data_IF_212383414000
#
_entry.id   IF_212383414000
#
_cell.length_a   1.000
_cell.length_b   1.000
_cell.length_c   1.000
_cell.angle_alpha   90.00
_cell.angle_beta   90.00
_cell.angle_gamma   90.00
#
_symmetry.space_group_name_H-M   'P 1'
#
loop_
_entity.id
_entity.type
_entity.pdbx_description
1 polymer ?
#
# COMPACT_ATOMS: atom_id res chain seq x y z
N UNK A 1 -10.77 -25.69 23.48
CA UNK A 1 -10.13 -24.08 24.08
C UNK A 1 -11.49 -23.13 23.72
N UNK A 2 -11.80 -21.88 23.81
CA UNK A 2 -12.83 -21.17 23.73
C UNK A 2 -11.65 -19.90 22.63
N UNK A 3 -10.68 -19.56 23.35
CA UNK A 3 -9.82 -18.79 22.60
C UNK A 3 -9.79 -19.61 21.18
N UNK A 4 -9.06 -20.98 20.86
CA UNK A 4 -8.91 -21.29 19.81
C UNK A 4 -9.74 -21.19 18.70
N UNK A 5 -11.03 -21.76 19.17
CA UNK A 5 -12.25 -21.21 18.45
C UNK A 5 -12.64 -20.07 17.77
N UNK A 6 -12.73 -18.96 18.62
CA UNK A 6 -12.56 -17.72 18.32
C UNK A 6 -11.76 -17.19 17.38
N UNK A 7 -10.30 -17.43 17.71
CA UNK A 7 -9.33 -17.73 16.47
C UNK A 7 -9.45 -18.20 15.14
N UNK A 8 -10.12 -19.42 15.56
CA UNK A 8 -10.03 -20.27 13.95
C UNK A 8 -11.25 -19.97 13.45
N UNK A 9 -12.44 -19.41 13.98
CA UNK A 9 -13.82 -18.66 13.52
C UNK A 9 -13.49 -17.16 13.06
N UNK A 10 -12.52 -16.24 13.51
CA UNK A 10 -12.39 -15.15 12.76
C UNK A 10 -11.15 -15.57 11.16
N UNK A 11 -10.07 -16.52 11.69
CA UNK A 11 -9.63 -16.69 10.41
C UNK A 11 -10.40 -17.19 8.78
N UNK A 12 -11.68 -18.08 9.94
CA UNK A 12 -12.51 -18.53 8.42
C UNK A 12 -13.34 -17.38 7.48
N UNK A 13 -13.96 -16.36 8.52
CA UNK A 13 -14.51 -15.40 8.21
C UNK A 13 -13.70 -14.48 7.06
N UNK A 14 -12.23 -14.07 7.77
CA UNK A 14 -11.50 -12.83 7.35
C UNK A 14 -10.64 -13.79 5.92
N UNK A 15 -10.80 -15.22 5.60
CA UNK A 15 -10.32 -15.98 4.67
C UNK A 15 -9.01 -15.80 4.53
N UNK A 16 -8.09 -15.66 5.76
CA UNK A 16 -6.85 -16.09 5.61
C UNK A 16 -6.00 -17.12 4.98
N UNK A 17 -6.99 -18.05 4.61
CA UNK A 17 -5.81 -19.29 3.82
C UNK A 17 -5.94 -18.56 2.39
N UNK A 18 -6.60 -17.96 2.11
CA UNK A 18 -6.54 -17.41 0.90
C UNK A 18 -5.75 -16.11 0.51
N UNK A 19 -5.28 -15.20 2.00
CA UNK A 19 -4.75 -14.24 1.29
C UNK A 19 -3.24 -15.05 1.89
N UNK A 20 -2.44 -16.09 2.21
CA UNK A 20 -1.17 -16.94 2.50
C UNK A 20 -0.76 -17.02 1.40
N UNK A 21 -1.00 -17.85 0.70
CA UNK A 21 -0.29 -17.64 -1.16
C UNK A 21 0.05 -16.89 -1.69
N UNK A 22 -1.16 -15.60 -1.59
CA UNK A 22 -0.32 -13.90 -2.22
C UNK A 22 0.82 -12.92 -1.42
N UNK A 23 0.52 -13.82 -0.29
CA UNK A 23 1.70 -13.15 0.98
C UNK A 23 3.32 -13.93 0.74
N UNK A 24 3.36 -15.46 0.54
CA UNK A 24 4.21 -16.34 -0.32
C UNK A 24 4.73 -15.76 -1.42
N UNK A 25 3.93 -15.40 -2.56
CA UNK A 25 4.35 -14.23 -3.47
C UNK A 25 5.23 -13.41 -3.56
N UNK A 26 4.20 -12.45 -2.22
CA UNK A 26 5.10 -11.25 -1.95
C UNK A 26 6.53 -11.23 -1.33
N UNK A 27 6.25 -11.93 -0.62
CA UNK A 27 7.82 -11.95 0.26
C UNK A 27 9.07 -11.95 -0.11
N UNK A 28 9.34 -12.90 -1.42
CA UNK A 28 10.45 -12.95 -1.77
C UNK A 28 10.76 -12.03 -2.94
N UNK A 29 9.75 -11.25 -3.79
CA UNK A 29 9.78 -10.05 -4.54
C UNK A 29 9.87 -8.70 -3.53
N UNK A 30 9.22 -8.56 -2.77
CA UNK A 30 9.24 -7.47 -2.37
C UNK A 30 9.93 -7.36 -1.00
N UNK A 31 9.55 -8.24 -0.04
CA UNK A 31 10.79 -8.72 0.89
C UNK A 31 9.74 -8.12 2.25
N UNK A 32 8.74 -7.60 1.70
CA UNK A 32 7.11 -7.75 2.99
C UNK A 32 6.35 -8.15 2.27
N UNK A 33 5.19 -8.21 3.60
CA UNK A 33 3.70 -7.74 3.43
C UNK A 33 2.95 -7.17 4.49
N UNK A 34 1.98 -6.01 3.92
CA UNK A 34 0.93 -5.40 4.83
C UNK A 34 -0.48 -5.60 5.10
N UNK A 35 -1.12 -5.88 6.18
CA UNK A 35 -2.09 -6.12 6.64
C UNK A 35 -2.15 -4.35 7.35
N UNK A 36 -3.81 -3.99 7.04
CA UNK A 36 -4.78 -3.10 7.63
C UNK A 36 -5.41 -3.36 8.52
N UNK A 37 -5.28 -3.42 9.57
CA UNK A 37 -6.51 -3.52 10.54
C UNK A 37 -7.20 -2.18 10.53
N UNK A 38 -8.78 -2.71 10.35
CA UNK A 38 -10.33 -2.04 10.05
C UNK A 38 -11.10 -2.72 10.85
N UNK A 39 -11.93 -2.14 11.62
CA UNK A 39 -13.17 -2.36 12.43
C UNK A 39 -14.31 -2.31 11.21
N UNK A 40 -15.17 -3.14 10.71
CA UNK A 40 -15.96 -3.80 10.36
C UNK A 40 -17.27 -3.79 11.12
N UNK A 41 -18.01 -3.56 10.50
CA UNK A 41 -20.07 -4.17 10.97
C UNK A 41 -20.59 -5.12 10.45
N UNK A 42 -20.95 -6.10 11.08
CA UNK A 42 -21.41 -7.25 10.83
C UNK A 42 -22.78 -7.07 10.41
N UNK A 43 -23.44 -8.05 9.88
CA UNK A 43 -25.00 -7.82 9.62
C UNK A 43 -25.81 -7.41 10.73
N UNK A 44 -25.51 -8.10 11.86
CA UNK A 44 -26.02 -7.39 13.21
C UNK A 44 -25.76 -6.29 13.75
N UNK A 45 -24.89 -5.64 13.38
CA UNK A 45 -24.23 -4.23 13.62
C UNK A 45 -23.31 -4.12 14.12
N UNK A 46 -22.86 -5.50 14.73
CA UNK A 46 -21.96 -5.40 15.62
C UNK A 46 -20.43 -5.61 14.59
N UNK A 47 -19.80 -4.68 15.64
CA UNK A 47 -18.27 -4.40 15.40
C UNK A 47 -17.47 -5.41 15.57
N UNK A 48 -16.79 -5.62 14.19
CA UNK A 48 -15.41 -6.66 14.84
C UNK A 48 -14.08 -6.24 13.88
N UNK A 49 -13.72 -6.33 14.32
CA UNK A 49 -11.92 -5.92 13.70
C UNK A 49 -11.83 -7.19 12.03
N UNK A 50 -11.18 -6.96 11.03
CA UNK A 50 -10.74 -6.63 9.95
C UNK A 50 -9.74 -6.48 8.85
N UNK A 51 -9.07 -7.70 8.88
CA UNK A 51 -7.41 -7.97 8.74
C UNK A 51 -7.43 -7.84 6.45
N UNK A 52 -7.37 -6.49 6.24
CA UNK A 52 -7.18 -6.50 4.99
C UNK A 52 -6.22 -5.89 4.44
N UNK A 53 -5.77 -7.39 3.56
CA UNK A 53 -3.89 -7.55 2.86
C UNK A 53 -3.54 -6.22 1.59
N UNK A 54 -2.90 -5.92 1.85
CA UNK A 54 -2.57 -4.78 0.68
C UNK A 54 -1.79 -5.04 -0.32
N UNK A 55 -1.64 -4.53 -1.50
CA UNK A 55 -0.37 -4.68 -2.56
C UNK A 55 0.92 -4.14 -1.66
N UNK A 56 1.88 -4.99 -1.64
CA UNK A 56 3.63 -3.95 -0.82
C UNK A 56 3.70 -3.47 -1.74
N UNK A 57 3.42 -2.95 -3.33
CA UNK A 57 3.76 -2.07 -4.25
C UNK A 57 3.53 -0.85 -3.93
N UNK A 58 1.94 -0.63 -3.14
CA UNK A 58 1.58 0.65 -2.94
C UNK A 58 1.89 1.06 -1.60
N UNK A 59 2.57 0.68 -1.16
CA UNK A 59 2.83 0.69 0.45
C UNK A 59 4.45 1.44 0.60
N UNK A 60 4.49 1.92 1.10
CA UNK A 60 6.03 2.86 1.32
C UNK A 60 5.79 3.21 3.13
N UNK A 61 6.57 2.08 3.79
CA UNK A 61 7.07 2.60 4.91
C UNK A 61 7.65 3.91 5.28
N UNK A 62 7.51 4.14 6.78
CA UNK A 62 7.82 5.06 7.16
C UNK A 62 9.55 4.79 8.00
N UNK A 63 8.99 5.53 9.13
CA UNK A 63 10.03 5.33 10.20
C UNK A 63 10.38 4.07 10.82
N UNK A 64 11.15 3.79 11.16
CA UNK A 64 11.44 2.12 12.39
C UNK A 64 12.09 2.44 13.13
N UNK A 65 10.93 1.50 14.34
CA UNK A 65 11.31 1.76 15.49
C UNK A 65 12.61 0.57 15.89
N UNK A 66 13.13 0.52 16.72
CA UNK A 66 14.02 -0.15 17.48
C UNK A 66 13.97 -1.57 17.34
N UNK A 67 12.69 -2.41 17.22
CA UNK A 67 12.07 -3.79 16.46
C UNK A 67 12.74 -3.79 15.60
N UNK A 68 12.97 -2.46 14.81
CA UNK A 68 13.37 -2.79 12.73
C UNK A 68 12.09 -3.01 12.09
N UNK A 69 10.82 -2.43 12.85
CA UNK A 69 9.27 -2.42 12.43
C UNK A 69 9.08 -1.43 11.80
N UNK A 70 8.30 -0.88 10.64
CA UNK A 70 7.95 0.34 10.76
C UNK A 70 7.04 0.33 12.17
N UNK A 71 6.79 2.01 12.08
CA UNK A 71 6.07 2.70 12.79
C UNK A 71 4.60 3.44 12.15
N UNK A 72 5.28 3.72 10.67
CA UNK A 72 4.51 4.58 9.73
C UNK A 72 4.76 3.76 8.37
N UNK A 73 3.45 4.03 7.92
CA UNK A 73 3.25 3.29 6.73
C UNK A 73 1.94 4.17 5.86
N UNK A 74 2.51 4.89 4.59
CA UNK A 74 1.79 5.21 3.91
C UNK A 74 1.38 4.75 2.57
N UNK A 75 -0.04 4.43 2.14
CA UNK A 75 -0.62 3.27 1.47
C UNK A 75 -1.03 4.57 0.43
N UNK A 76 -0.86 4.69 -0.50
CA UNK A 76 -1.00 5.53 -2.11
C UNK A 76 -1.89 4.97 -2.96
N UNK A 77 -3.13 5.24 -3.20
CA UNK A 77 -3.69 4.54 -4.23
C UNK A 77 -4.63 5.77 -5.19
N UNK A 78 -4.83 5.51 -6.52
CA UNK A 78 -5.59 5.88 -7.75
C UNK A 78 -7.12 6.13 -7.34
N UNK A 79 -7.62 6.77 -7.37
CA UNK A 79 -9.00 7.18 -6.97
C UNK A 79 -10.06 7.94 -7.87
N UNK A 80 -11.03 7.69 -8.88
CA UNK A 80 -11.64 8.97 -9.55
C UNK A 80 -11.64 9.66 -8.91
N UNK A 81 -11.50 11.15 -8.93
CA UNK A 81 -12.25 12.30 -8.78
C UNK A 81 -13.99 13.15 -8.53
N UNK A 82 -14.28 11.89 -9.24
CA UNK A 82 -15.64 12.03 -9.28
C UNK A 82 -16.51 11.02 -7.88
N UNK A 83 -15.58 9.93 -7.48
CA UNK A 83 -16.05 8.99 -6.81
C UNK A 83 -15.29 9.35 -5.42
N UNK A 84 -14.28 10.12 -5.49
CA UNK A 84 -13.39 11.17 -4.06
C UNK A 84 -14.37 12.35 -3.60
N UNK A 85 -14.73 13.39 -4.63
CA UNK A 85 -16.01 14.21 -4.30
C UNK A 85 -17.15 13.85 -3.78
N UNK A 86 -17.70 12.37 -4.25
CA UNK A 86 -18.78 12.15 -3.50
C UNK A 86 -18.77 11.94 -2.13
N UNK A 87 -17.34 10.71 -1.87
CA UNK A 87 -17.18 10.75 -0.58
C UNK A 87 -17.00 11.95 0.14
N UNK A 88 -16.12 13.01 -0.17
CA UNK A 88 -15.74 13.71 0.70
C UNK A 88 -16.72 15.14 0.19
N UNK A 89 -17.87 16.09 -0.17
CA UNK A 89 -18.58 16.38 -0.44
C UNK A 89 -17.89 17.84 -0.17
N UNK A 90 -17.21 18.28 1.14
CA UNK A 90 -16.88 19.35 1.67
C UNK A 90 -15.47 19.79 1.08
N UNK A 91 -15.19 18.96 0.53
CA UNK A 91 -13.85 19.30 -0.11
C UNK A 91 -14.32 18.99 -1.88
N UNK A 92 -15.36 18.87 -2.12
CA UNK A 92 -15.26 18.68 -3.61
C UNK A 92 -14.58 19.68 -4.45
N UNK A 93 -14.17 21.23 -4.33
CA UNK A 93 -14.01 22.03 -4.85
C UNK A 93 -12.41 22.14 -4.94
N UNK A 94 -12.03 21.31 -4.11
CA UNK A 94 -10.43 21.32 -4.24
C UNK A 94 -9.58 19.98 -4.76
N UNK A 95 -11.11 19.02 -4.48
CA UNK A 95 -10.45 17.68 -5.64
C UNK A 95 -10.51 18.73 -6.85
N UNK A 96 -12.09 18.84 -7.33
CA UNK A 96 -11.92 18.97 -8.48
C UNK A 96 -10.65 20.15 -9.09
N UNK A 97 -10.33 20.97 -8.20
CA UNK A 97 -9.02 22.39 -9.20
C UNK A 97 -7.78 21.19 -8.87
N UNK A 98 -7.60 20.26 -7.79
CA UNK A 98 -6.38 19.56 -8.09
C UNK A 98 -5.96 19.17 -9.09
N UNK A 99 -4.29 20.06 -9.33
CA UNK A 99 -3.40 19.69 -10.70
C UNK A 99 -3.46 18.48 -10.95
N UNK A 100 -4.01 17.83 -12.52
CA UNK A 100 -3.73 16.57 -12.95
C UNK A 100 -1.94 15.60 -12.89
N UNK A 101 -1.10 17.38 -12.74
CA UNK A 101 0.52 17.19 -12.44
C UNK A 101 0.86 17.33 -10.73
N UNK A 102 0.64 16.03 -10.48
CA UNK A 102 1.21 15.63 -9.30
C UNK A 102 3.00 16.10 -9.73
N UNK A 103 3.84 17.06 -9.91
CA UNK A 103 4.81 17.20 -9.84
C UNK A 103 5.63 16.19 -8.62
N UNK A 104 5.22 15.04 -7.97
CA UNK A 104 5.69 14.71 -7.45
C UNK A 104 7.42 14.37 -7.44
N UNK A 105 8.26 15.32 -6.81
CA UNK A 105 9.50 14.96 -6.65
C UNK A 105 10.18 13.63 -6.89
N UNK A 106 10.86 13.58 -7.87
CA UNK A 106 11.79 12.85 -8.89
C UNK A 106 11.82 11.41 -8.10
N UNK A 107 11.31 10.61 -7.87
CA UNK A 107 11.87 9.00 -7.47
C UNK A 107 10.85 8.58 -7.84
N UNK A 108 9.61 8.46 -6.61
CA UNK A 108 8.51 7.67 -6.77
C UNK A 108 7.58 7.26 -7.69
N UNK A 109 7.18 9.11 -7.98
CA UNK A 109 6.07 9.15 -8.85
C UNK A 109 6.66 8.72 -10.55
N UNK A 110 7.67 9.14 -11.09
CA UNK A 110 8.41 8.05 -12.15
C UNK A 110 7.55 6.76 -12.23
N UNK A 111 8.17 5.97 -10.98
CA UNK A 111 7.94 4.59 -11.05
C UNK A 111 6.24 4.31 -11.14
N UNK A 112 5.41 5.24 -10.78
CA UNK A 112 3.64 4.83 -10.97
C UNK A 112 3.72 5.01 -11.88
N UNK A 113 3.90 6.12 -12.97
CA UNK A 113 3.70 6.73 -13.89
C UNK A 113 4.31 6.05 -15.05
N UNK A 114 5.39 5.21 -14.86
CA UNK A 114 5.96 4.24 -15.82
C UNK A 114 5.20 2.84 -15.68
N UNK A 115 4.87 2.42 -14.67
CA UNK A 115 4.06 0.97 -14.68
C UNK A 115 2.71 1.15 -15.14
N UNK A 116 2.05 2.08 -14.96
CA UNK A 116 0.48 2.24 -15.50
C UNK A 116 0.41 3.00 -16.75
N UNK A 117 1.75 3.36 -17.21
CA UNK A 117 1.24 3.86 -19.01
C UNK A 117 0.54 2.71 -19.73
N UNK A 118 1.06 1.71 -19.30
CA UNK A 118 0.92 0.59 -20.89
C UNK A 118 -0.84 0.59 -20.62
N UNK A 119 -1.57 1.41 -21.25
CA UNK A 119 -2.69 0.97 -21.52
C UNK A 119 -3.75 2.12 -21.02
N UNK A 120 -3.54 2.72 -20.10
CA UNK A 120 -4.44 3.33 -18.84
C UNK A 120 -4.13 5.02 -19.01
N UNK A 121 -2.89 5.31 -19.77
CA UNK A 121 -2.83 6.83 -19.66
C UNK A 121 -3.31 7.41 -21.18
N UNK A 122 -3.91 6.63 -21.56
CA UNK A 122 -4.76 7.44 -22.76
C UNK A 122 -6.25 7.34 -22.87
N UNK A 123 -6.90 6.96 -21.70
CA UNK A 123 -8.30 6.80 -20.94
C UNK A 123 -8.15 8.37 -20.45
N UNK A 124 -9.02 8.95 -20.88
CA UNK A 124 -9.39 10.34 -19.64
C UNK A 124 -10.27 9.96 -18.18
N UNK A 125 -9.40 8.89 -17.57
CA UNK A 125 -9.66 8.56 -16.35
C UNK A 125 -8.74 10.12 -15.59
N UNK A 126 -9.81 10.54 -14.75
CA UNK A 126 -9.42 11.81 -13.81
C UNK A 126 -9.23 10.84 -12.52
N UNK A 127 -8.18 10.06 -12.86
CA UNK A 127 -7.98 9.63 -11.58
C UNK A 127 -6.80 10.16 -10.70
N UNK A 128 -7.36 11.12 -9.55
CA UNK A 128 -6.41 11.14 -8.29
C UNK A 128 -5.35 10.15 -7.22
N UNK A 129 -4.36 10.59 -7.04
CA UNK A 129 -3.87 9.75 -5.90
C UNK A 129 -4.43 10.65 -4.59
N UNK A 130 -4.56 9.43 -3.80
CA UNK A 130 -5.09 9.52 -2.50
C UNK A 130 -3.95 8.59 -1.43
N UNK A 131 -3.36 9.52 -0.36
CA UNK A 131 -2.58 8.68 0.43
C UNK A 131 -3.41 8.58 2.02
N UNK A 132 -3.21 7.22 2.09
CA UNK A 132 -3.57 6.60 3.52
C UNK A 132 -2.58 6.69 4.62
N UNK A 133 -2.06 7.44 5.48
CA UNK A 133 -1.13 7.70 6.20
C UNK A 133 -1.53 7.06 7.81
N UNK A 134 -0.96 6.07 7.98
CA UNK A 134 -0.95 5.01 9.68
C UNK A 134 -0.19 5.67 10.54
N UNK A 135 -0.38 5.89 11.39
CA UNK A 135 0.74 6.02 12.54
C UNK A 135 0.04 5.51 13.83
N UNK A 136 0.68 5.87 14.72
CA UNK A 136 0.42 5.08 16.26
C UNK A 136 -1.22 6.78 16.68
N UNK A 137 -1.49 7.61 16.14
CA UNK A 137 -2.06 8.56 16.59
C UNK A 137 -3.29 7.94 15.70
N UNK A 138 -3.38 7.31 14.21
CA UNK A 138 -4.70 7.49 13.64
C UNK A 138 -4.02 7.10 12.09
N UNK A 139 -5.16 7.34 11.49
CA UNK A 139 -5.11 6.92 10.34
C UNK A 139 -5.44 8.87 9.48
N UNK A 140 -4.66 9.11 8.72
CA UNK A 140 -4.73 10.32 7.74
C UNK A 140 -5.14 9.98 5.88
N UNK A 141 -5.87 10.47 6.12
CA UNK A 141 -6.31 10.72 4.59
C UNK A 141 -6.11 12.08 3.61
N UNK A 142 -5.17 11.59 2.90
CA UNK A 142 -4.66 13.02 2.17
C UNK A 142 -4.82 13.15 0.81
N UNK A 143 -5.07 13.76 0.34
CA UNK A 143 -5.52 14.02 -0.92
C UNK A 143 -4.53 14.67 -1.68
N UNK A 144 -3.46 14.16 -2.85
CA UNK A 144 -1.96 14.56 -2.84
C UNK A 144 -1.88 15.87 -3.98
N UNK A 145 -2.79 15.31 -4.54
CA UNK A 145 -2.67 17.10 -5.80
C UNK A 145 -3.18 18.44 -5.03
N UNK A 146 -4.25 18.39 -4.16
CA UNK A 146 -4.20 19.71 -3.61
C UNK A 146 -3.73 19.70 -2.27
N UNK A 147 -2.82 19.23 -1.68
CA UNK A 147 -2.15 18.82 -0.69
C UNK A 147 -3.01 19.43 0.58
N UNK A 148 -4.49 18.49 0.76
CA UNK A 148 -5.14 18.68 1.80
C UNK A 148 -5.39 17.28 2.35
N UNK A 149 -5.99 17.19 3.60
CA UNK A 149 -5.79 16.33 4.41
C UNK A 149 -7.50 16.41 4.34
N UNK A 150 -8.03 15.45 4.10
CA UNK A 150 -9.71 14.94 3.78
C UNK A 150 -10.34 14.58 5.00
N UNK A 151 -9.52 13.65 5.57
CA UNK A 151 -10.10 12.69 6.25
C UNK A 151 -8.86 12.11 7.47
N UNK A 152 -9.69 12.12 9.14
CA UNK A 152 -8.78 11.65 10.48
C UNK A 152 -9.39 11.02 10.90
N UNK A 153 -8.95 9.34 11.09
CA UNK A 153 -9.69 8.62 12.01
C UNK A 153 -8.64 8.34 12.74
N UNK A 154 -9.54 8.29 14.04
CA UNK A 154 -8.18 7.96 15.42
C UNK A 154 -8.01 6.25 15.48
N UNK A 155 -7.00 5.74 16.05
CA UNK A 155 -6.35 4.53 15.81
C UNK A 155 -7.25 3.76 16.89
N UNK A 156 -7.97 2.67 16.54
CA UNK A 156 -8.48 1.85 17.62
C UNK A 156 -8.03 1.23 18.00
N UNK A 157 -6.83 0.81 17.62
CA UNK A 157 -6.13 -0.01 18.87
C UNK A 157 -4.90 0.94 19.82
N UNK A 158 -5.23 0.25 21.50
CA UNK A 158 -4.53 1.20 22.37
C UNK A 158 -2.90 1.11 22.51
N UNK A 159 -2.62 -0.38 21.54
CA UNK A 159 -1.16 -0.32 21.08
C UNK A 159 -0.50 -0.30 19.91
N UNK A 160 0.36 0.69 19.65
CA UNK A 160 0.82 0.51 18.35
C UNK A 160 0.14 1.35 16.76
N UNK A 161 0.50 1.30 15.40
CA UNK A 161 -0.09 1.61 14.42
C UNK A 161 -1.20 0.73 14.06
N UNK A 162 -2.02 1.01 13.26
CA UNK A 162 -3.52 0.51 12.47
C UNK A 162 -3.17 -0.50 11.59
N UNK A 163 -1.74 -1.27 11.39
CA UNK A 163 -1.30 -2.52 10.41
C UNK A 163 -0.64 -3.22 10.71
N UNK A 164 0.00 -3.76 10.54
CA UNK A 164 0.81 -5.36 10.80
C UNK A 164 1.38 -5.72 9.12
N UNK A 165 2.88 -5.95 9.77
CA UNK A 165 4.08 -6.32 9.05
C UNK A 165 4.32 -7.69 8.67
N UNK A 166 4.17 -8.66 8.26
CA UNK A 166 5.42 -9.44 7.83
C UNK A 166 6.30 -9.40 6.58
N UNK A 167 7.76 -8.75 7.51
CA UNK A 167 8.93 -9.04 6.67
C UNK A 167 9.75 -10.15 6.47
N UNK A 168 10.67 -10.14 5.46
CA UNK A 168 11.88 -10.91 5.72
C UNK A 168 12.80 -10.36 6.50
N UNK A 169 13.64 -11.34 7.07
CA UNK A 169 14.94 -10.56 8.32
C UNK A 169 15.24 -9.96 7.39
N UNK A 170 15.37 -8.17 7.77
CA UNK A 170 16.72 -7.95 6.96
C UNK A 170 16.75 -6.41 7.87
N UNK A 171 17.94 -5.24 8.70
CA UNK A 171 17.59 -4.64 9.84
C UNK A 171 16.37 -3.63 9.09
N UNK A 172 16.90 -1.98 8.48
CA UNK A 172 15.70 -1.19 8.78
C UNK A 172 15.17 -0.93 7.15
N UNK A 173 15.57 -1.66 6.42
CA UNK A 173 15.29 -2.01 4.86
C UNK A 173 14.59 -3.00 4.73
N UNK A 174 13.23 -2.92 3.92
CA UNK A 174 12.36 -3.88 3.18
C UNK A 174 12.47 -4.73 2.04
N UNK A 175 13.44 -5.20 1.82
CA UNK A 175 13.94 -5.63 0.47
C UNK A 175 14.47 -6.86 0.28
N UNK A 176 13.24 -6.99 -0.83
CA UNK A 176 12.93 -8.30 -2.12
C UNK A 176 14.56 -9.30 -1.90
N UNK A 177 14.22 -10.50 -2.29
CA UNK A 177 15.20 -11.46 -2.40
C UNK A 177 16.10 -11.08 -3.76
N UNK A 178 15.24 -10.31 -4.63
CA UNK A 178 16.07 -10.25 -6.10
C UNK A 178 16.64 -8.70 -5.87
N UNK A 179 16.36 -7.81 -5.44
CA UNK A 179 16.60 -6.57 -5.21
C UNK A 179 18.64 -6.62 -5.31
N UNK A 180 18.86 -7.66 -4.63
CA UNK A 180 20.67 -7.44 -5.11
C UNK A 180 20.92 -8.35 -6.12
N UNK A 181 20.15 -9.01 -6.87
CA UNK A 181 20.34 -9.18 -8.39
C UNK A 181 19.72 -8.76 -9.60
N UNK A 182 19.14 -7.80 -9.10
CA UNK A 182 18.66 -6.97 -9.92
C UNK A 182 19.53 -5.89 -11.11
N UNK A 183 20.81 -5.74 -10.61
CA UNK A 183 21.80 -4.54 -11.02
C UNK A 183 22.49 -6.37 -11.84
N UNK A 184 22.84 -7.32 -11.58
CA UNK A 184 23.15 -8.09 -12.25
C UNK A 184 22.72 -8.74 -13.58
N UNK A 185 21.38 -8.98 -13.20
CA UNK A 185 20.68 -8.90 -13.99
C UNK A 185 20.03 -8.00 -15.36
N UNK A 186 20.48 -6.80 -15.03
CA UNK A 186 20.83 -5.57 -16.24
C UNK A 186 21.56 -6.03 -17.38
N UNK A 187 22.67 -6.40 -16.41
CA UNK A 187 24.42 -6.18 -17.03
C UNK A 187 24.26 -7.91 -17.86
N UNK A 188 23.92 -8.95 -17.64
CA UNK A 188 23.37 -10.06 -18.21
C UNK A 188 22.53 -9.47 -19.71
N UNK A 189 21.39 -8.94 -19.22
CA UNK A 189 20.39 -8.76 -20.48
C UNK A 189 21.40 -8.22 -21.38
N UNK A 190 22.36 -7.22 -20.59
CA UNK A 190 23.02 -6.55 -21.78
C UNK A 190 23.94 -7.46 -22.88
N UNK A 191 25.14 -8.18 -22.07
CA UNK A 191 25.56 -9.38 -22.52
C UNK A 191 25.19 -10.00 -23.50
N UNK A 192 23.73 -10.16 -23.38
CA UNK A 192 23.09 -11.51 -24.01
C UNK A 192 22.59 -10.64 -25.73
N UNK A 193 22.08 -9.07 -25.22
CA UNK A 193 21.99 -8.58 -26.75
C UNK A 193 23.22 -8.32 -27.55
N UNK A 194 24.66 -7.73 -26.63
CA UNK A 194 25.66 -7.96 -27.71
C UNK A 194 25.93 -9.24 -27.92
N UNK A 195 26.07 -10.39 -27.52
CA UNK A 195 26.66 -11.28 -28.46
C UNK A 195 25.59 -11.48 -29.38
N UNK A 196 24.35 -11.55 -29.57
CA UNK A 196 23.40 -11.43 -30.39
C UNK A 196 23.83 -10.61 -31.49
N UNK A 197 24.58 -9.34 -31.61
CA UNK A 197 24.90 -8.34 -32.30
C UNK A 197 25.95 -8.84 -33.03
N UNK A 198 26.65 -9.37 -31.98
CA UNK A 198 28.07 -9.73 -33.08
C UNK A 198 28.54 -10.85 -33.92
N UNK A 199 26.80 -11.88 -33.84
CA UNK A 199 27.01 -12.84 -34.22
C UNK A 199 26.73 -12.44 -36.37
#
# INVERSE_FOLDING_TARGET
DKIARIVTAYDDVQRLDLQMPQVGRWLPGYGFAVWIIKEKKGPDGTPYPCAELRDPYNCFPGYFGADQMPKEMSIVRRVPKASLAKIYPQFEKEIKKGYNTVNVASGYASAYQDSYNGSWANSNNEGDLVSEYYNEEGTYIYHMSSSTILDFIPNPLQSGPAFVVAKKFSFDQMQGQYDQIIGLMASMAKINVMSIIAM
#
